data_IF_021837971737
#
_entry.id   IF_021837971737
#
_cell.length_a   1.000
_cell.length_b   1.000
_cell.length_c   1.000
_cell.angle_alpha   90.00
_cell.angle_beta   90.00
_cell.angle_gamma   90.00
#
_symmetry.space_group_name_H-M   'P 1'
#
loop_
_entity.id
_entity.type
_entity.pdbx_description
1 polymer ?
#
# COMPACT_ATOMS: atom_id res chain seq x y z
N UNK A 1 -7.30 -36.94 20.86
CA UNK A 1 -7.49 -35.80 19.74
C UNK A 1 -6.69 -34.66 19.73
N UNK A 2 -6.04 -34.51 19.09
CA UNK A 2 -5.52 -33.48 18.82
C UNK A 2 -6.52 -32.03 18.45
N UNK A 3 -6.42 -30.90 19.12
CA UNK A 3 -6.81 -30.00 18.74
C UNK A 3 -6.82 -29.42 17.29
N UNK A 4 -8.33 -28.99 16.42
CA UNK A 4 -8.20 -28.60 15.12
C UNK A 4 -7.11 -27.31 14.43
N UNK A 5 -6.45 -26.40 15.51
CA UNK A 5 -5.28 -25.25 15.88
C UNK A 5 -4.26 -26.43 16.13
N UNK A 6 -4.17 -27.27 16.88
CA UNK A 6 -2.95 -28.02 17.20
C UNK A 6 -2.39 -28.82 15.79
N UNK A 7 -3.41 -29.37 15.39
CA UNK A 7 -3.20 -29.92 13.68
C UNK A 7 -2.72 -29.08 12.84
N UNK A 8 -3.24 -28.03 12.35
CA UNK A 8 -2.61 -26.76 11.54
C UNK A 8 -1.35 -26.69 11.93
N UNK A 9 -1.07 -26.60 13.47
CA UNK A 9 0.06 -25.71 13.98
C UNK A 9 1.03 -26.64 13.35
N UNK A 10 1.09 -27.84 13.29
CA UNK A 10 1.47 -29.09 12.97
C UNK A 10 2.39 -29.37 11.31
N UNK A 11 0.93 -29.24 10.60
CA UNK A 11 0.86 -28.82 9.23
C UNK A 11 1.98 -27.70 8.62
N UNK A 12 2.01 -26.45 9.42
CA UNK A 12 2.71 -25.20 9.69
C UNK A 12 3.96 -25.54 9.40
N UNK A 13 3.93 -26.09 10.59
CA UNK A 13 5.92 -26.78 10.78
C UNK A 13 6.36 -27.51 9.63
N UNK A 14 5.25 -28.70 9.56
CA UNK A 14 5.62 -29.50 8.51
C UNK A 14 6.32 -29.25 7.00
N UNK A 15 5.46 -27.76 6.34
CA UNK A 15 5.64 -27.18 5.32
C UNK A 15 7.11 -26.38 4.84
N UNK A 16 6.98 -25.89 6.69
CA UNK A 16 8.13 -24.66 6.85
C UNK A 16 9.69 -25.17 6.81
N UNK A 17 9.96 -26.68 6.98
CA UNK A 17 10.69 -27.45 7.36
C UNK A 17 11.28 -27.94 5.88
N UNK A 18 9.87 -28.37 5.73
CA UNK A 18 10.32 -28.61 4.04
C UNK A 18 10.75 -27.30 3.22
N UNK A 19 10.00 -26.08 3.14
CA UNK A 19 10.35 -25.24 2.53
C UNK A 19 12.46 -25.24 2.77
N UNK A 20 12.68 -24.69 4.17
CA UNK A 20 13.92 -24.89 4.01
C UNK A 20 14.91 -25.69 3.53
N UNK A 21 14.53 -26.90 3.93
CA UNK A 21 14.96 -28.31 2.92
C UNK A 21 15.33 -27.64 1.69
N UNK A 22 14.00 -27.52 1.22
CA UNK A 22 14.40 -26.60 -0.88
C UNK A 22 15.35 -25.64 -0.87
N UNK A 23 15.42 -24.55 0.42
CA UNK A 23 16.01 -23.67 0.00
C UNK A 23 17.70 -23.59 0.26
N UNK A 24 17.80 -25.15 1.12
CA UNK A 24 19.13 -24.83 1.52
C UNK A 24 20.15 -25.30 0.37
N UNK A 25 21.28 -24.78 0.55
CA UNK A 25 22.55 -24.76 0.05
C UNK A 25 23.24 -25.30 0.38
N UNK A 26 23.94 -26.83 -0.45
CA UNK A 26 24.75 -27.41 0.08
C UNK A 26 25.98 -27.92 -0.81
N UNK A 27 27.03 -28.71 -0.76
CA UNK A 27 28.07 -28.75 -1.92
C UNK A 27 27.59 -29.81 -3.09
N UNK A 28 26.72 -30.29 -3.08
CA UNK A 28 26.39 -31.24 -4.38
C UNK A 28 24.55 -30.73 -4.23
N UNK A 29 23.87 -29.99 -3.85
CA UNK A 29 22.54 -29.56 -3.79
C UNK A 29 22.15 -27.97 -4.17
N UNK A 30 22.01 -28.18 -5.34
CA UNK A 30 21.35 -26.62 -5.16
C UNK A 30 20.05 -26.57 -4.87
N UNK A 31 19.70 -25.03 -4.00
CA UNK A 31 18.25 -24.77 -3.96
C UNK A 31 17.43 -25.12 -4.87
N UNK A 32 15.84 -25.15 -4.36
CA UNK A 32 14.89 -25.49 -5.26
C UNK A 32 13.81 -24.05 -4.94
N UNK A 33 14.17 -22.96 -5.51
CA UNK A 33 13.14 -21.62 -4.95
C UNK A 33 12.08 -21.86 -5.55
N UNK A 34 11.22 -22.48 -6.36
CA UNK A 34 9.97 -22.64 -6.51
C UNK A 34 9.31 -23.53 -5.75
N UNK A 35 10.31 -24.87 -5.41
CA UNK A 35 9.32 -25.10 -4.43
C UNK A 35 9.72 -25.06 -2.64
N UNK A 36 10.57 -24.44 -2.45
CA UNK A 36 10.85 -23.58 -1.42
C UNK A 36 9.76 -22.40 -1.26
N UNK A 37 9.47 -21.67 -2.01
CA UNK A 37 8.04 -20.47 -2.09
C UNK A 37 7.08 -21.22 -1.88
N UNK A 38 6.33 -22.43 -2.69
CA UNK A 38 5.29 -22.83 -2.77
C UNK A 38 5.23 -23.32 -1.48
N UNK A 39 6.18 -24.36 -0.26
CA UNK A 39 6.12 -24.48 0.79
C UNK A 39 6.11 -23.51 1.96
N UNK A 40 6.45 -22.68 1.13
CA UNK A 40 6.73 -20.96 2.63
C UNK A 40 5.53 -20.24 2.47
N UNK A 41 4.84 -20.42 1.52
CA UNK A 41 3.39 -19.99 1.09
C UNK A 41 2.26 -20.83 1.95
N UNK A 42 2.15 -22.13 1.56
CA UNK A 42 1.28 -23.35 2.30
C UNK A 42 1.53 -23.23 3.67
N UNK A 43 2.99 -22.81 4.57
CA UNK A 43 3.45 -22.75 6.13
C UNK A 43 2.20 -21.52 6.14
N UNK A 44 2.63 -20.08 5.00
CA UNK A 44 2.08 -19.03 5.61
C UNK A 44 0.31 -19.39 5.72
N UNK A 45 -0.27 -20.02 5.06
CA UNK A 45 -1.71 -20.32 5.25
C UNK A 45 -2.23 -20.90 6.25
N UNK A 46 -1.54 -21.84 6.75
CA UNK A 46 -1.04 -23.04 7.75
C UNK A 46 -1.50 -22.58 9.10
N UNK A 47 -0.71 -21.32 9.13
CA UNK A 47 -0.10 -20.54 10.40
C UNK A 47 -1.09 -19.63 10.72
N UNK A 48 -1.77 -18.81 9.71
CA UNK A 48 -3.06 -17.89 9.82
C UNK A 48 -4.22 -18.24 10.42
N UNK A 49 -4.48 -19.60 9.67
CA UNK A 49 -5.28 -20.36 10.28
C UNK A 49 -5.32 -21.22 11.42
N UNK A 50 -4.42 -21.50 11.65
CA UNK A 50 -3.62 -21.67 13.33
C UNK A 50 -3.67 -20.23 14.23
N UNK A 51 -4.08 -18.85 13.57
CA UNK A 51 -4.16 -17.66 14.50
C UNK A 51 -2.16 -17.46 14.87
N UNK A 52 -1.50 -18.20 13.98
CA UNK A 52 -0.13 -17.53 14.77
C UNK A 52 0.62 -16.58 13.80
N UNK A 53 0.01 -15.47 13.93
CA UNK A 53 -0.02 -14.38 12.99
C UNK A 53 1.46 -14.01 12.48
N UNK A 54 3.09 -13.78 13.27
CA UNK A 54 3.87 -13.52 13.39
C UNK A 54 4.48 -14.47 12.53
N UNK A 55 4.45 -16.10 12.59
CA UNK A 55 4.83 -16.89 12.28
C UNK A 55 4.61 -16.88 10.24
N UNK A 56 3.12 -16.42 10.27
CA UNK A 56 2.36 -16.59 8.81
C UNK A 56 3.53 -15.36 8.21
N UNK A 57 3.39 -14.18 8.45
CA UNK A 57 4.15 -13.33 7.96
C UNK A 57 5.54 -13.31 8.25
N UNK A 58 6.19 -14.44 8.64
CA UNK A 58 7.95 -14.56 8.53
C UNK A 58 7.32 -15.61 7.42
N UNK A 59 7.06 -16.28 7.57
CA UNK A 59 6.64 -17.51 6.10
C UNK A 59 6.25 -16.81 4.61
N UNK A 60 4.83 -15.98 4.82
CA UNK A 60 5.44 -14.77 3.34
C UNK A 60 5.82 -14.32 3.12
N UNK A 61 7.23 -13.29 4.16
CA UNK A 61 8.79 -13.05 3.79
C UNK A 61 9.78 -13.88 3.13
N UNK A 62 9.71 -15.01 3.46
CA UNK A 62 10.45 -16.15 2.89
C UNK A 62 10.02 -16.46 1.72
N UNK A 63 8.75 -16.50 1.55
CA UNK A 63 8.21 -16.87 0.25
C UNK A 63 8.56 -16.21 -0.92
N UNK A 64 8.04 -14.59 -0.19
CA UNK A 64 8.87 -13.54 -1.45
C UNK A 64 10.45 -13.80 -1.97
N UNK A 65 11.26 -13.99 -0.56
CA UNK A 65 12.34 -13.75 -0.49
C UNK A 65 13.02 -15.07 -1.92
N UNK A 66 12.23 -16.16 -1.98
CA UNK A 66 12.22 -17.42 -2.41
C UNK A 66 12.06 -17.32 -4.03
N UNK A 67 10.56 -16.49 -4.24
CA UNK A 67 10.62 -16.17 -5.61
C UNK A 67 11.13 -15.76 -6.11
N UNK A 68 11.92 -14.22 -5.73
CA UNK A 68 12.37 -13.57 -6.15
C UNK A 68 14.08 -14.03 -6.27
N UNK A 69 14.27 -15.05 -6.32
CA UNK A 69 15.45 -16.05 -6.91
C UNK A 69 15.16 -16.64 -8.11
N UNK A 70 13.43 -16.98 -8.45
CA UNK A 70 13.11 -16.81 -9.60
C UNK A 70 12.41 -16.08 -10.07
N UNK A 71 13.01 -14.66 -10.37
CA UNK A 71 12.74 -13.71 -10.89
C UNK A 71 10.95 -13.30 -10.87
N UNK A 72 10.27 -13.41 -10.30
CA UNK A 72 9.00 -13.67 -10.06
C UNK A 72 8.49 -12.47 -9.49
N UNK A 73 8.67 -11.26 -9.28
CA UNK A 73 8.58 -10.38 -8.42
C UNK A 73 7.25 -10.02 -8.61
N UNK A 74 6.26 -10.45 -9.08
CA UNK A 74 4.80 -9.99 -9.18
C UNK A 74 4.56 -10.83 -7.63
N UNK A 75 4.53 -12.45 -7.85
CA UNK A 75 4.19 -12.69 -6.66
C UNK A 75 5.30 -13.35 -5.59
N UNK A 76 6.63 -12.06 -5.74
CA UNK A 76 7.18 -11.80 -4.61
C UNK A 76 6.68 -10.81 -3.84
N UNK A 77 5.73 -9.78 -4.84
CA UNK A 77 5.24 -8.64 -4.50
C UNK A 77 4.20 -9.21 -3.63
N UNK A 78 3.31 -9.83 -4.00
CA UNK A 78 1.77 -10.52 -3.69
C UNK A 78 2.36 -11.27 -2.31
N UNK A 79 3.26 -11.83 -2.18
CA UNK A 79 3.54 -12.25 -0.80
C UNK A 79 3.50 -11.57 0.54
N UNK A 80 4.52 -10.27 0.08
CA UNK A 80 4.37 -9.31 1.18
C UNK A 80 3.43 -8.71 0.92
N UNK A 81 2.47 -8.52 0.30
CA UNK A 81 1.13 -8.16 0.51
C UNK A 81 -0.07 -8.71 1.49
N UNK A 82 -0.07 -10.05 0.97
CA UNK A 82 -0.42 -10.82 2.18
C UNK A 82 0.68 -11.18 3.79
N UNK A 83 1.34 -10.68 3.98
CA UNK A 83 2.14 -10.61 5.24
C UNK A 83 1.75 -8.99 5.37
N UNK A 84 1.86 -8.09 5.50
CA UNK A 84 1.28 -6.42 5.15
C UNK A 84 -0.32 -6.71 5.62
N UNK A 85 -1.17 -7.44 5.22
CA UNK A 85 -2.60 -7.54 5.30
C UNK A 85 -2.26 -8.02 6.48
N UNK A 86 -1.72 -9.37 7.02
CA UNK A 86 -2.02 -10.10 8.22
C UNK A 86 -1.34 -9.19 9.11
N UNK A 87 -0.60 -8.40 8.97
CA UNK A 87 -0.59 -8.08 10.36
C UNK A 87 -1.15 -6.20 10.88
N UNK A 88 -1.71 -5.76 9.64
CA UNK A 88 -2.52 -4.51 9.59
C UNK A 88 -3.80 -5.41 10.35
N UNK A 89 -4.33 -5.92 10.14
CA UNK A 89 -5.88 -7.18 10.66
C UNK A 89 -5.25 -7.80 12.33
N UNK A 90 -4.02 -7.47 12.36
CA UNK A 90 -3.83 -7.93 13.35
C UNK A 90 -2.79 -7.21 14.41
N UNK A 91 -3.25 -5.81 14.60
CA UNK A 91 -2.75 -4.98 14.80
C UNK A 91 -1.23 -4.85 14.91
N UNK A 92 -0.22 -5.08 13.92
CA UNK A 92 0.87 -5.24 14.25
C UNK A 92 1.50 -3.70 14.42
N UNK A 93 2.62 -3.68 14.03
CA UNK A 93 3.50 -2.04 14.43
C UNK A 93 3.40 -1.77 13.11
N UNK A 94 2.98 -0.13 12.91
CA UNK A 94 2.40 0.59 11.67
C UNK A 94 3.26 0.48 10.54
N UNK A 95 4.55 1.02 11.11
CA UNK A 95 6.01 1.15 10.41
C UNK A 95 6.39 -0.28 9.78
N UNK A 96 6.27 -1.27 10.17
CA UNK A 96 6.04 -2.56 9.53
C UNK A 96 5.47 -3.06 8.83
N UNK A 97 3.64 -2.59 8.65
CA UNK A 97 2.69 -2.73 7.99
C UNK A 97 3.13 -1.80 6.59
N UNK A 98 3.67 -0.66 7.20
CA UNK A 98 3.72 0.11 6.18
C UNK A 98 5.43 -0.60 4.82
N UNK A 99 6.22 -0.51 5.67
CA UNK A 99 7.29 -1.11 5.26
C UNK A 99 7.25 -2.07 3.96
N UNK A 100 6.27 -3.33 4.56
CA UNK A 100 6.18 -4.43 3.67
C UNK A 100 5.44 -3.86 2.75
N UNK A 101 4.13 -3.13 2.79
CA UNK A 101 3.50 -2.50 1.61
C UNK A 101 4.81 -1.77 0.50
N UNK A 102 5.48 -0.98 1.11
CA UNK A 102 6.27 -0.70 0.56
C UNK A 102 7.19 -1.18 -0.72
N UNK A 103 7.85 -2.35 0.30
CA UNK A 103 8.51 -3.70 -0.46
C UNK A 103 7.65 -4.16 -1.18
N UNK A 104 6.29 -4.47 -1.46
CA UNK A 104 5.78 -5.05 -2.12
C UNK A 104 5.51 -3.87 -3.41
N UNK A 105 5.60 -2.74 -3.01
CA UNK A 105 5.04 -1.47 -3.75
C UNK A 105 6.44 -1.84 -4.85
N UNK A 106 7.89 -1.85 -4.68
CA UNK A 106 8.71 -1.68 -5.48
C UNK A 106 8.72 -2.85 -6.19
N UNK A 107 8.74 -4.24 -5.98
CA UNK A 107 8.57 -5.44 -6.59
C UNK A 107 6.93 -5.29 -8.09
N UNK A 108 6.31 -4.91 -7.68
CA UNK A 108 5.11 -4.39 -8.48
C UNK A 108 5.64 -3.13 -9.53
N UNK A 109 6.60 -2.31 -8.89
CA UNK A 109 7.41 -1.34 -10.35
C UNK A 109 8.32 -2.26 -11.34
N UNK A 110 9.15 -3.25 -10.44
CA UNK A 110 10.61 -4.51 -10.84
C UNK A 110 9.51 -5.08 -12.01
N UNK A 111 8.11 -5.43 -11.79
CA UNK A 111 7.15 -6.02 -12.91
C UNK A 111 5.90 -5.03 -13.44
N UNK A 112 6.44 -3.64 -13.95
CA UNK A 112 5.89 -2.86 -14.22
C UNK A 112 4.54 -2.96 -14.30
N UNK A 113 4.11 -2.55 -13.21
CA UNK A 113 2.87 -2.46 -12.29
C UNK A 113 2.67 -1.39 -11.53
N UNK A 114 2.97 -0.15 -12.23
CA UNK A 114 3.02 1.39 -11.45
C UNK A 114 1.65 1.55 -11.15
N UNK A 115 0.22 0.84 -11.57
CA UNK A 115 -0.98 1.03 -10.56
C UNK A 115 -1.09 0.40 -9.54
N UNK A 116 -0.37 -0.60 -9.10
CA UNK A 116 -0.71 -1.28 -8.13
C UNK A 116 0.64 -1.38 -7.41
N UNK A 117 1.88 -0.74 -7.48
CA UNK A 117 2.40 -0.03 -6.48
C UNK A 117 2.01 1.27 -6.00
N UNK A 118 1.49 2.13 -6.98
CA UNK A 118 0.73 3.57 -6.48
C UNK A 118 -0.06 2.86 -5.08
N UNK A 119 -0.86 2.17 -5.60
CA UNK A 119 -1.79 1.17 -4.52
C UNK A 119 -1.66 0.70 -2.93
N UNK A 120 -0.20 0.34 -3.38
CA UNK A 120 0.46 -0.42 -1.98
C UNK A 120 1.17 1.12 -1.20
N UNK A 121 1.64 1.74 -1.92
CA UNK A 121 1.97 2.97 -0.76
C UNK A 121 0.91 4.37 -0.40
N UNK A 122 -0.59 3.88 -1.00
CA UNK A 122 -1.58 4.27 -0.24
C UNK A 122 -2.13 3.82 1.21
N UNK A 123 -2.20 2.33 1.10
CA UNK A 123 -2.29 1.09 1.78
C UNK A 123 -0.83 1.67 3.30
N UNK A 124 0.21 1.76 2.81
CA UNK A 124 1.05 2.01 3.18
C UNK A 124 1.40 3.47 4.53
N UNK A 125 0.36 4.19 3.43
CA UNK A 125 0.12 5.46 3.96
C UNK A 125 -0.56 5.34 4.92
N UNK A 126 -2.02 4.63 4.68
CA UNK A 126 -3.46 4.28 5.23
C UNK A 126 -3.00 4.04 7.24
N UNK A 127 -1.81 3.06 7.02
CA UNK A 127 -0.85 2.18 8.35
C UNK A 127 -0.81 3.27 8.79
N UNK A 128 0.01 4.25 8.63
CA UNK A 128 0.94 5.31 9.03
C UNK A 128 0.29 6.11 9.74
N UNK A 129 -1.14 6.87 9.42
CA UNK A 129 -1.74 7.91 9.54
C UNK A 129 -2.12 8.57 11.13
N UNK A 130 -2.33 7.08 12.43
CA UNK A 130 -2.38 7.58 12.99
C UNK A 130 -1.06 7.14 14.16
N UNK A 131 0.18 6.79 13.29
CA UNK A 131 1.52 6.54 14.14
C UNK A 131 2.72 7.10 13.71
N UNK A 132 2.79 8.27 12.52
CA UNK A 132 3.50 9.31 12.11
C UNK A 132 3.01 9.73 10.69
N UNK A 133 2.14 11.02 11.16
CA UNK A 133 1.77 12.02 10.20
C UNK A 133 2.83 12.44 9.12
N UNK A 134 3.73 12.52 9.44
CA UNK A 134 4.67 12.61 8.29
C UNK A 134 5.67 12.09 7.33
N UNK A 135 5.10 10.47 7.88
CA UNK A 135 5.74 9.26 7.27
C UNK A 135 4.59 9.18 5.79
N UNK A 136 3.58 9.28 6.74
CA UNK A 136 1.85 8.71 5.98
C UNK A 136 2.10 10.08 4.81
N UNK A 137 2.08 11.37 5.52
CA UNK A 137 2.46 12.52 4.02
C UNK A 137 3.40 11.97 3.22
N UNK A 138 4.79 11.50 3.44
CA UNK A 138 5.55 11.10 2.29
C UNK A 138 4.83 10.12 1.36
N UNK A 139 4.84 9.12 1.97
CA UNK A 139 3.82 7.67 1.50
C UNK A 139 3.02 8.27 0.28
N UNK A 140 2.01 8.76 0.27
CA UNK A 140 0.98 9.74 -0.15
C UNK A 140 1.42 10.64 -0.92
N UNK A 141 2.28 11.38 -0.81
CA UNK A 141 3.11 11.95 -1.94
C UNK A 141 3.35 11.45 -3.03
N UNK A 142 3.99 10.12 -2.91
CA UNK A 142 4.65 9.37 -3.32
C UNK A 142 3.89 8.75 -4.13
N UNK A 143 2.67 8.14 -3.68
CA UNK A 143 1.57 7.05 -4.31
C UNK A 143 1.15 8.26 -5.59
N UNK A 144 0.87 9.80 -4.73
CA UNK A 144 0.22 10.73 -5.70
C UNK A 144 1.10 11.25 -6.98
N UNK A 145 2.26 11.33 -6.64
CA UNK A 145 3.25 11.55 -7.87
C UNK A 145 3.36 10.48 -9.20
N UNK A 146 3.35 9.43 -8.47
CA UNK A 146 3.59 8.18 -9.21
C UNK A 146 2.41 7.66 -10.24
N UNK A 147 0.94 8.21 -9.68
CA UNK A 147 -0.41 8.37 -10.49
C UNK A 147 -0.20 9.11 -11.71
N UNK A 148 0.35 10.39 -10.93
CA UNK A 148 1.05 11.74 -12.49
C UNK A 148 1.96 11.66 -13.14
N UNK A 149 2.66 10.29 -12.82
CA UNK A 149 4.05 10.38 -13.95
C UNK A 149 3.50 9.31 -14.63
N UNK A 150 3.17 8.19 -14.52
CA UNK A 150 2.51 7.07 -15.25
C UNK A 150 1.18 7.69 -16.18
N UNK A 151 0.81 8.32 -15.97
CA UNK A 151 -0.65 8.89 -16.86
C UNK A 151 -2.01 7.67 -16.16
N UNK A 152 -2.07 7.77 -14.99
CA UNK A 152 -2.57 6.31 -14.51
C UNK A 152 -4.57 7.24 -13.74
N UNK A 153 -4.76 8.70 -14.49
CA UNK A 153 -5.57 9.51 -13.45
C UNK A 153 -6.45 8.75 -13.53
N UNK A 154 -7.06 7.55 -13.88
CA UNK A 154 -8.44 6.85 -13.99
C UNK A 154 -8.24 6.13 -12.35
N UNK A 155 -6.65 5.96 -11.95
CA UNK A 155 -6.85 5.09 -10.63
C UNK A 155 -6.81 6.15 -9.24
N UNK A 156 -5.89 7.52 -9.78
CA UNK A 156 -5.87 8.37 -8.92
C UNK A 156 -6.60 8.92 -7.94
N UNK A 157 -7.95 9.08 -8.38
CA UNK A 157 -9.17 9.66 -7.60
C UNK A 157 -9.11 9.81 -6.16
N UNK A 158 -9.53 8.06 -5.89
CA UNK A 158 -9.56 7.69 -4.26
C UNK A 158 -8.40 7.99 -3.72
N UNK A 159 -7.34 7.68 -3.69
CA UNK A 159 -5.44 8.50 -3.63
C UNK A 159 -5.81 9.48 -3.27
N UNK A 160 -5.95 10.44 -3.92
CA UNK A 160 -5.83 11.59 -3.55
C UNK A 160 -7.30 12.40 -3.22
N UNK A 161 -8.48 11.64 -2.62
CA UNK A 161 -9.13 11.96 -2.00
C UNK A 161 -9.04 11.45 -0.26
N UNK A 162 -8.11 10.38 -0.40
CA UNK A 162 -7.96 9.64 0.82
C UNK A 162 -6.62 10.83 1.54
N UNK A 163 -5.79 11.48 0.88
CA UNK A 163 -4.86 11.89 0.81
C UNK A 163 -5.25 13.44 1.46
N UNK A 164 -6.44 14.43 0.97
CA UNK A 164 -7.06 15.27 0.93
C UNK A 164 -7.70 14.98 2.36
N UNK A 165 -8.33 14.00 2.45
CA UNK A 165 -8.81 14.18 3.63
C UNK A 165 -8.28 13.93 5.02
N UNK A 166 -7.11 13.26 5.20
CA UNK A 166 -6.15 12.88 5.86
C UNK A 166 -5.54 14.16 6.19
N UNK A 167 -5.37 15.05 5.25
CA UNK A 167 -4.14 16.65 5.86
C UNK A 167 -5.86 17.35 6.10
N UNK A 168 -6.48 17.27 5.71
CA UNK A 168 -7.32 18.41 6.55
C UNK A 168 -8.07 17.86 8.22
N UNK A 169 -8.12 16.64 8.04
CA UNK A 169 -8.71 16.18 9.63
C UNK A 169 -7.16 16.17 10.77
N UNK A 170 -5.75 16.78 10.12
CA UNK A 170 -4.69 16.69 10.72
C UNK A 170 -4.20 18.62 10.79
N UNK A 171 -5.29 19.33 10.30
CA UNK A 171 -5.41 20.77 10.19
C UNK A 171 -4.10 20.97 9.22
N UNK A 172 -3.72 20.20 8.45
CA UNK A 172 -2.48 20.48 7.12
C UNK A 172 -2.84 21.05 5.96
N UNK A 173 -4.00 22.48 6.02
CA UNK A 173 -4.72 23.00 5.30
C UNK A 173 -4.18 23.33 3.73
N UNK A 174 -3.10 23.87 3.98
CA UNK A 174 -2.22 24.01 2.85
C UNK A 174 -2.04 23.13 2.05
N UNK A 175 -1.34 22.01 2.57
CA UNK A 175 -0.99 20.75 1.88
C UNK A 175 -2.30 20.49 1.04
N UNK A 176 -3.00 20.40 1.81
CA UNK A 176 -4.77 20.02 1.10
C UNK A 176 -5.46 20.50 0.21
N UNK A 177 -4.56 22.08 0.22
CA UNK A 177 -5.00 22.70 -1.39
C UNK A 177 -4.57 22.58 -2.20
N UNK A 178 -2.91 22.34 -2.27
CA UNK A 178 -1.96 21.78 -2.85
C UNK A 178 -2.43 20.89 -3.58
N UNK A 179 -2.74 19.70 -2.67
CA UNK A 179 -3.52 18.30 -3.50
C UNK A 179 -4.88 18.58 -4.31
N UNK A 180 -5.86 19.22 -3.73
CA UNK A 180 -6.78 19.58 -4.51
C UNK A 180 -6.91 20.19 -5.72
N UNK A 181 -5.53 21.41 -5.77
CA UNK A 181 -5.52 22.11 -7.29
C UNK A 181 -4.99 20.42 -8.42
N UNK A 182 -4.09 19.85 -7.69
CA UNK A 182 -3.63 18.68 -8.37
C UNK A 182 -4.97 17.98 -8.95
N UNK A 183 -5.58 17.20 -7.84
CA UNK A 183 -6.55 16.94 -8.38
C UNK A 183 -7.98 17.59 -9.04
N UNK A 184 -7.92 18.76 -9.14
CA UNK A 184 -8.47 19.31 -9.99
C UNK A 184 -8.13 19.31 -11.38
N UNK A 185 -6.77 19.62 -11.51
CA UNK A 185 -6.31 19.39 -13.19
C UNK A 185 -6.47 17.88 -13.58
N UNK A 186 -6.35 16.91 -13.16
CA UNK A 186 -6.83 15.69 -13.06
C UNK A 186 -8.04 15.57 -13.75
N UNK A 187 -9.00 15.95 -13.18
CA UNK A 187 -10.58 15.86 -12.96
C UNK A 187 -10.95 16.87 -14.34
N UNK A 188 -10.11 18.08 -14.27
CA UNK A 188 -10.68 18.72 -15.66
C UNK A 188 -10.38 18.18 -17.48
N UNK A 189 -9.70 17.04 -16.89
CA UNK A 189 -9.35 16.75 -18.25
C UNK A 189 -10.11 15.46 -18.27
N UNK A 190 -11.41 15.30 -17.94
CA UNK A 190 -12.21 13.84 -17.53
C UNK A 190 -13.24 14.92 -18.05
N UNK A 191 -14.61 13.77 -19.03
CA UNK A 191 -15.85 14.51 -19.33
C UNK A 191 -16.49 14.51 -18.05
N UNK A 192 -16.27 14.24 -16.84
CA UNK A 192 -16.92 14.39 -15.20
C UNK A 192 -17.10 15.91 -15.05
N UNK A 193 -17.46 16.59 -15.14
CA UNK A 193 -17.24 18.65 -15.04
C UNK A 193 -18.24 18.57 -13.77
N UNK A 194 -18.71 17.27 -12.96
CA UNK A 194 -19.21 17.83 -11.69
C UNK A 194 -18.07 17.62 -10.45
N UNK A 195 -17.48 16.51 -10.72
CA UNK A 195 -16.19 16.06 -9.48
C UNK A 195 -15.16 17.23 -9.77
N UNK A 196 -15.05 17.93 -10.96
CA UNK A 196 -14.10 18.89 -11.32
C UNK A 196 -14.99 20.11 -10.41
N UNK A 197 -16.29 20.64 -10.11
CA UNK A 197 -16.96 21.74 -10.35
C UNK A 197 -16.57 21.49 -7.94
N UNK A 198 -16.52 20.20 -7.58
CA UNK A 198 -16.61 20.20 -6.20
C UNK A 198 -15.40 20.30 -5.60
N UNK A 199 -14.18 20.00 -6.51
CA UNK A 199 -12.79 19.80 -6.40
C UNK A 199 -12.72 21.12 -6.45
N UNK A 200 -12.63 22.22 -7.30
CA UNK A 200 -12.93 23.46 -6.67
C UNK A 200 -13.46 24.60 -6.06
N UNK A 201 -14.94 24.14 -5.45
CA UNK A 201 -15.44 24.48 -4.47
C UNK A 201 -14.29 23.94 -2.85
N UNK A 202 -14.46 22.82 -2.63
CA UNK A 202 -13.71 22.42 -1.84
C UNK A 202 -12.10 23.08 -1.44
N UNK A 203 -11.62 23.40 -2.73
CA UNK A 203 -10.00 24.62 -2.41
C UNK A 203 -10.80 25.62 -1.47
N UNK A 204 -12.40 26.45 -2.28
CA UNK A 204 -12.31 27.87 -1.76
C UNK A 204 -12.83 27.31 -0.10
N UNK A 205 -13.58 26.59 0.32
CA UNK A 205 -13.86 25.68 1.49
C UNK A 205 -12.88 25.79 2.11
N UNK A 206 -11.74 25.08 1.95
CA UNK A 206 -10.59 25.10 2.71
C UNK A 206 -9.65 26.24 2.95
N UNK A 207 -9.85 26.90 2.33
CA UNK A 207 -9.11 28.55 2.22
C UNK A 207 -10.22 29.56 3.37
N UNK A 208 -10.88 29.43 3.28
CA UNK A 208 -12.09 29.71 3.83
C UNK A 208 -11.84 29.42 5.51
N UNK A 209 -11.89 27.79 5.72
CA UNK A 209 -11.49 27.41 6.87
C UNK A 209 -9.84 27.68 7.33
N UNK A 210 -8.79 28.15 6.67
CA UNK A 210 -8.00 29.11 6.56
C UNK A 210 -8.21 30.43 7.77
N UNK A 211 -9.16 30.94 7.31
CA UNK A 211 -9.31 32.37 7.36
C UNK A 211 -8.55 33.70 6.85
N UNK A 212 -8.75 33.05 5.46
CA UNK A 212 -8.36 34.30 4.34
C UNK A 212 -9.06 34.04 3.57
N UNK A 213 -10.18 35.11 3.81
CA UNK A 213 -11.35 35.15 3.09
C UNK A 213 -10.90 35.92 1.49
N UNK A 214 -10.25 37.11 1.58
CA UNK A 214 -9.71 37.81 0.43
C UNK A 214 -8.98 36.62 -0.26
N UNK A 215 -8.21 35.61 -0.52
CA UNK A 215 -7.90 34.64 -1.17
C UNK A 215 -8.72 33.45 -1.57
N UNK A 216 -9.89 33.22 -0.67
CA UNK A 216 -10.93 32.42 -1.18
C UNK A 216 -11.93 33.19 -2.11
N UNK A 217 -12.17 34.54 -1.70
CA UNK A 217 -13.07 35.11 -3.22
C UNK A 217 -12.29 35.14 -4.03
N UNK A 218 -10.74 35.63 -4.28
CA UNK A 218 -10.56 35.59 -5.46
C UNK A 218 -9.89 34.23 -5.87
N UNK A 219 -10.46 32.93 -5.58
CA UNK A 219 -10.25 31.96 -6.06
C UNK A 219 -11.46 32.06 -6.80
N UNK A 220 -12.73 31.70 -6.28
CA UNK A 220 -13.84 31.91 -5.87
C UNK A 220 -13.82 32.61 -7.81
N UNK A 221 -13.87 33.84 -7.62
CA UNK A 221 -13.72 34.59 -8.77
C UNK A 221 -13.01 34.29 -10.21
N UNK A 222 -11.63 33.33 -9.69
CA UNK A 222 -11.35 32.86 -11.05
C UNK A 222 -12.08 31.59 -11.49
N UNK A 223 -12.78 30.80 -10.64
CA UNK A 223 -13.36 29.55 -10.76
C UNK A 223 -14.74 29.71 -11.75
N UNK A 224 -15.36 31.09 -11.66
CA UNK A 224 -16.62 31.30 -12.15
C UNK A 224 -16.27 32.34 -13.74
N UNK A 225 -15.03 32.44 -13.72
CA UNK A 225 -14.65 33.08 -15.18
C UNK A 225 -14.37 32.13 -16.17
N UNK A 226 -13.98 30.56 -15.51
CA UNK A 226 -13.37 29.68 -16.62
C UNK A 226 -14.34 28.78 -17.11
#
# INVERSE_FOLDING_TARGET
>A
MTSPNASRLQDALHYMREANKYAERGIFKKPDWDLAAQNYEKAAQAFKAAQSYNEAVSAYVKSSDAMLHSFSHFMAGRALENAAAILELNLGPPEHVADLYRRAGNLYLQDFKPDRAAEMLVKGAKALENASLEKAIKEYMNACNLYESENLERYATDAFKSFIGMLVRNNRLGQAIEILQRLGNIQSKTPNVYSYYKTLLSIVVVQLAIGDEVEAENRFRAFCNT
#
